data_IF_368407928034
#
_entry.id   IF_368407928034
#
_cell.length_a   1.000
_cell.length_b   1.000
_cell.length_c   1.000
_cell.angle_alpha   90.00
_cell.angle_beta   90.00
_cell.angle_gamma   90.00
#
_symmetry.space_group_name_H-M   'P 1'
#
loop_
_entity.id
_entity.type
_entity.pdbx_description
1 polymer ?
#
# COMPACT_ATOMS: atom_id res chain seq x y z
N UNK A 1 8.18 -23.73 -7.97
CA UNK A 1 8.78 -23.18 -9.27
C UNK A 1 10.49 -23.76 -9.35
N UNK A 2 10.94 -24.40 -10.02
CA UNK A 2 11.77 -25.69 -10.45
C UNK A 2 12.86 -24.82 -10.57
N UNK A 3 13.87 -24.59 -9.73
CA UNK A 3 15.03 -24.02 -9.43
C UNK A 3 15.73 -24.61 -10.09
N UNK A 4 16.53 -23.68 -11.49
CA UNK A 4 17.29 -24.58 -12.68
C UNK A 4 18.58 -25.19 -11.58
N UNK A 5 19.07 -26.57 -12.01
CA UNK A 5 20.35 -27.20 -10.79
C UNK A 5 21.41 -26.55 -11.13
N UNK A 6 21.48 -25.66 -11.65
CA UNK A 6 22.91 -24.95 -12.40
C UNK A 6 23.01 -23.48 -11.40
N UNK A 7 21.94 -23.09 -11.20
CA UNK A 7 21.88 -22.40 -9.98
C UNK A 7 21.94 -22.55 -8.45
N UNK A 8 21.96 -24.03 -7.79
CA UNK A 8 22.51 -24.55 -7.25
C UNK A 8 23.84 -24.65 -6.87
N UNK A 9 24.42 -25.07 -8.16
CA UNK A 9 25.95 -25.01 -8.17
C UNK A 9 26.72 -23.82 -7.57
N UNK A 10 26.32 -22.45 -8.36
CA UNK A 10 27.04 -21.21 -8.84
C UNK A 10 26.57 -21.10 -7.01
N UNK A 11 25.43 -21.02 -5.88
CA UNK A 11 25.27 -21.02 -4.98
C UNK A 11 26.16 -21.62 -4.05
N UNK A 12 26.26 -22.80 -4.31
CA UNK A 12 27.13 -23.84 -3.39
C UNK A 12 28.65 -23.48 -3.35
N UNK A 13 29.40 -23.17 -4.12
CA UNK A 13 30.23 -23.06 -4.49
C UNK A 13 30.84 -21.23 -3.80
N UNK A 14 30.12 -20.34 -4.09
CA UNK A 14 30.09 -19.13 -3.07
C UNK A 14 29.73 -19.50 -1.82
N UNK A 15 28.76 -20.56 -1.25
CA UNK A 15 28.88 -20.92 0.13
C UNK A 15 29.84 -20.96 1.00
N UNK A 16 30.91 -22.09 0.44
CA UNK A 16 31.90 -22.67 0.78
C UNK A 16 33.36 -21.94 0.73
N UNK A 17 32.99 -20.29 0.71
CA UNK A 17 34.28 -19.00 0.64
C UNK A 17 34.01 -18.04 1.87
N UNK A 18 32.56 -17.61 1.94
CA UNK A 18 32.49 -16.48 2.44
C UNK A 18 31.38 -17.00 3.32
N UNK A 19 32.26 -15.87 5.24
CA UNK A 19 31.60 -16.29 6.00
C UNK A 19 30.39 -15.45 6.26
N UNK A 20 29.56 -14.64 6.06
CA UNK A 20 29.11 -14.12 5.79
C UNK A 20 27.65 -14.45 4.87
N UNK A 21 27.98 -14.83 3.70
CA UNK A 21 27.09 -15.85 2.89
C UNK A 21 26.78 -17.11 3.56
N UNK A 22 27.80 -17.35 4.65
CA UNK A 22 27.03 -19.19 5.36
C UNK A 22 25.96 -18.43 6.44
N UNK A 23 26.64 -17.15 7.31
CA UNK A 23 25.71 -16.67 8.12
C UNK A 23 24.56 -16.72 7.64
N UNK A 24 24.47 -16.15 6.69
CA UNK A 24 22.63 -15.40 6.15
C UNK A 24 21.90 -16.77 5.76
N UNK A 25 22.38 -17.76 4.96
CA UNK A 25 22.39 -19.15 4.28
C UNK A 25 21.96 -19.59 6.18
N UNK A 26 22.02 -19.78 7.36
CA UNK A 26 21.74 -20.74 8.22
C UNK A 26 20.87 -19.71 8.83
N UNK A 27 20.69 -18.88 8.74
CA UNK A 27 19.48 -17.77 9.22
C UNK A 27 17.96 -18.25 8.56
N UNK A 28 17.96 -18.63 7.10
CA UNK A 28 17.16 -19.04 6.30
C UNK A 28 17.07 -20.70 5.37
N UNK A 29 18.04 -21.11 5.90
CA UNK A 29 17.97 -22.28 5.37
C UNK A 29 16.91 -23.62 5.16
N UNK A 30 16.71 -23.64 6.46
CA UNK A 30 15.21 -24.44 7.22
C UNK A 30 13.72 -23.92 6.57
N UNK A 31 14.06 -22.59 6.08
CA UNK A 31 12.72 -21.63 5.61
C UNK A 31 12.47 -22.46 4.20
N UNK A 32 13.58 -21.97 3.60
CA UNK A 32 13.39 -22.48 2.06
C UNK A 32 13.12 -24.04 2.03
N UNK A 33 13.67 -24.66 2.74
CA UNK A 33 13.71 -26.50 2.60
C UNK A 33 12.75 -26.85 3.10
N UNK A 34 11.73 -26.05 3.82
CA UNK A 34 10.38 -26.15 4.69
C UNK A 34 9.24 -26.47 3.53
N UNK A 35 8.57 -27.45 4.23
CA UNK A 35 7.21 -27.47 3.14
C UNK A 35 5.89 -26.50 3.57
N UNK A 36 6.14 -25.01 2.68
CA UNK A 36 5.35 -23.96 3.13
C UNK A 36 3.98 -24.34 2.95
N UNK A 37 3.09 -23.65 3.84
CA UNK A 37 1.80 -23.23 2.93
C UNK A 37 2.38 -22.42 1.79
N UNK A 38 1.61 -23.34 0.85
CA UNK A 38 2.13 -22.44 -0.96
C UNK A 38 1.34 -21.40 -1.41
N UNK A 39 0.75 -20.87 -0.37
CA UNK A 39 -0.32 -19.67 -1.12
C UNK A 39 -0.68 -18.32 -0.28
N UNK A 40 -0.35 -17.56 -0.36
CA UNK A 40 -0.58 -16.23 0.24
C UNK A 40 -1.82 -16.15 0.67
N UNK A 41 -2.70 -16.02 1.54
CA UNK A 41 -3.44 -16.07 2.85
C UNK A 41 -3.56 -15.73 3.88
N UNK A 42 -4.78 -15.34 4.75
CA UNK A 42 -4.63 -15.51 6.16
C UNK A 42 -3.88 -16.93 6.60
N UNK A 43 -3.04 -16.21 7.60
CA UNK A 43 -2.11 -17.04 8.36
C UNK A 43 -2.94 -18.62 9.15
N UNK A 44 -2.64 -19.44 8.49
CA UNK A 44 -3.08 -20.63 8.99
C UNK A 44 -2.09 -22.25 8.01
N UNK A 45 -2.16 -22.83 8.43
CA UNK A 45 -1.99 -24.67 8.02
C UNK A 45 -1.24 -24.10 6.43
N UNK A 46 -2.31 -23.62 5.59
CA UNK A 46 -2.33 -23.90 4.29
C UNK A 46 -1.99 -22.45 3.57
N UNK A 47 -1.82 -20.87 3.92
CA UNK A 47 -1.78 -19.73 3.26
C UNK A 47 -0.39 -18.72 4.77
N UNK A 48 0.00 -17.88 4.23
CA UNK A 48 0.52 -17.02 5.03
C UNK A 48 0.63 -15.73 4.54
N UNK A 49 0.81 -14.53 5.57
CA UNK A 49 0.68 -13.59 4.78
C UNK A 49 1.30 -12.67 5.86
N UNK A 50 2.27 -11.61 5.42
CA UNK A 50 3.53 -10.97 6.12
C UNK A 50 2.90 -9.37 6.85
N UNK A 51 1.18 -9.39 6.44
CA UNK A 51 0.72 -8.39 7.16
C UNK A 51 -0.14 -8.60 8.20
N UNK A 52 0.13 -9.99 8.74
CA UNK A 52 -0.33 -10.51 9.77
C UNK A 52 1.12 -11.40 10.82
N UNK A 53 1.99 -10.60 11.17
CA UNK A 53 3.49 -11.49 11.75
C UNK A 53 2.90 -11.68 13.13
N UNK A 54 2.50 -13.01 13.43
CA UNK A 54 2.63 -13.61 14.44
C UNK A 54 2.15 -15.15 14.17
N UNK A 55 2.76 -15.58 14.80
CA UNK A 55 2.38 -17.31 15.54
C UNK A 55 0.92 -17.50 15.88
N UNK A 56 0.30 -16.63 15.99
CA UNK A 56 -1.30 -16.40 16.56
C UNK A 56 -2.59 -16.74 15.71
N UNK A 57 -3.29 -17.32 15.27
CA UNK A 57 -4.26 -17.21 14.20
C UNK A 57 -4.94 -15.87 14.44
N UNK A 58 -4.84 -14.91 13.52
CA UNK A 58 -6.00 -13.99 13.17
C UNK A 58 -7.31 -13.84 12.48
N UNK A 59 -8.57 -13.27 12.85
CA UNK A 59 -9.72 -14.03 12.32
C UNK A 59 -10.28 -12.57 11.53
N UNK A 60 -10.72 -12.95 10.50
CA UNK A 60 -11.47 -12.00 9.68
C UNK A 60 -12.36 -10.61 10.63
N UNK A 61 -13.07 -11.07 11.96
CA UNK A 61 -13.44 -10.97 12.85
C UNK A 61 -12.90 -9.66 13.44
N UNK A 62 -11.48 -10.04 13.79
CA UNK A 62 -10.99 -9.23 14.77
C UNK A 62 -10.41 -7.91 14.01
N UNK A 63 -10.09 -8.42 12.23
CA UNK A 63 -9.01 -7.59 11.85
C UNK A 63 -9.76 -6.32 10.79
N UNK A 64 -11.44 -7.02 10.99
CA UNK A 64 -12.31 -6.21 10.92
C UNK A 64 -13.26 -4.65 11.85
N UNK A 65 -12.66 -5.39 13.15
CA UNK A 65 -13.23 -4.66 14.39
C UNK A 65 -11.72 -3.60 14.61
N UNK A 66 -10.48 -4.07 14.39
CA UNK A 66 -9.59 -3.31 14.57
C UNK A 66 -9.56 -2.14 14.06
N UNK A 67 -9.79 -2.53 12.36
CA UNK A 67 -9.32 -1.72 11.47
C UNK A 67 -10.86 -0.62 11.66
N UNK A 68 -12.09 -0.91 11.79
CA UNK A 68 -13.35 0.03 11.84
C UNK A 68 -12.89 0.73 13.55
N UNK A 69 -12.28 0.45 14.18
CA UNK A 69 -12.16 1.29 15.41
C UNK A 69 -11.22 2.27 15.52
N UNK A 70 -9.81 1.33 14.96
CA UNK A 70 -8.43 2.51 14.83
C UNK A 70 -9.19 3.93 13.54
N UNK A 71 -10.16 3.69 12.70
CA UNK A 71 -10.59 4.74 11.11
C UNK A 71 -11.38 5.73 12.20
N UNK A 72 -11.57 5.45 13.37
CA UNK A 72 -12.49 6.30 14.21
C UNK A 72 -11.44 7.63 15.05
N UNK A 73 -10.21 6.96 14.90
CA UNK A 73 -9.07 7.68 15.36
C UNK A 73 -8.32 8.31 14.42
N UNK A 74 -8.61 8.06 13.16
CA UNK A 74 -7.77 8.54 11.84
C UNK A 74 -6.67 7.52 11.77
N UNK A 75 -6.85 6.34 12.25
CA UNK A 75 -5.38 5.66 11.98
C UNK A 75 -6.19 4.41 10.74
N UNK A 76 -6.08 4.46 9.63
CA UNK A 76 -6.89 3.71 8.29
C UNK A 76 -5.55 2.80 8.56
N UNK A 77 -6.26 1.40 7.56
CA UNK A 77 -5.14 0.19 7.23
C UNK A 77 -4.44 0.10 6.61
N UNK A 78 -4.41 1.27 5.31
CA UNK A 78 -3.44 0.67 4.64
C UNK A 78 -1.86 0.96 4.69
N UNK A 79 -1.17 1.22 5.72
CA UNK A 79 0.09 1.43 5.71
C UNK A 79 0.59 1.00 6.95
N UNK A 80 -0.55 0.10 7.59
CA UNK A 80 -0.55 -1.05 8.67
C UNK A 80 -0.11 -2.56 8.63
N UNK A 81 0.38 -3.45 9.39
CA UNK A 81 0.49 -4.85 9.57
C UNK A 81 -0.07 -4.66 11.09
N UNK A 82 -0.56 -6.44 11.62
CA UNK A 82 -1.41 -6.48 12.65
C UNK A 82 -0.85 -7.76 13.51
N UNK A 83 0.13 -7.62 14.43
CA UNK A 83 0.59 -8.42 15.25
C UNK A 83 -0.37 -9.08 16.38
N UNK A 84 -0.98 -10.29 16.28
CA UNK A 84 -1.33 -10.55 17.54
C UNK A 84 -0.82 -11.23 18.74
N UNK A 85 -0.70 -11.56 19.92
CA UNK A 85 -0.68 -12.32 20.94
C UNK A 85 -1.74 -12.43 22.31
N UNK A 86 -1.26 -13.26 23.21
CA UNK A 86 -2.12 -13.48 24.17
C UNK A 86 -1.43 -13.13 25.68
N UNK A 87 -1.94 -12.29 26.26
CA UNK A 87 -1.42 -11.66 27.23
C UNK A 87 -2.42 -12.53 28.42
N UNK A 88 -1.78 -13.32 29.52
CA UNK A 88 -2.72 -13.54 30.14
C UNK A 88 -4.00 -14.15 29.73
N UNK A 89 -3.79 -15.27 29.07
CA UNK A 89 -5.32 -16.07 28.15
C UNK A 89 -6.34 -15.10 27.59
N UNK A 90 -5.59 -13.69 27.04
CA UNK A 90 -6.68 -12.54 26.46
C UNK A 90 -5.83 -12.13 25.25
N UNK A 91 -6.94 -12.47 24.07
CA UNK A 91 -5.82 -11.41 23.14
C UNK A 91 -5.36 -10.45 23.32
N UNK A 92 -4.41 -9.64 23.17
CA UNK A 92 -4.12 -8.33 22.75
C UNK A 92 -3.77 -8.30 21.13
N UNK A 93 -3.32 -7.14 20.63
CA UNK A 93 -2.88 -6.64 19.39
C UNK A 93 -1.93 -5.53 19.30
N UNK A 94 -0.99 -5.35 18.82
CA UNK A 94 -0.36 -4.31 18.35
C UNK A 94 -0.32 -4.23 16.13
N UNK A 95 -0.78 -2.84 16.41
CA UNK A 95 -0.79 -2.07 15.18
C UNK A 95 0.51 -1.65 14.90
N UNK A 96 1.44 -2.44 14.12
CA UNK A 96 2.54 -1.67 13.02
C UNK A 96 2.39 -0.95 12.44
N UNK A 97 2.58 0.17 12.49
CA UNK A 97 1.99 1.63 11.55
C UNK A 97 3.09 2.08 11.24
N UNK A 98 3.86 2.08 9.42
CA UNK A 98 4.35 2.61 9.03
C UNK A 98 4.21 4.10 8.82
N UNK A 99 5.95 3.96 9.54
CA UNK A 99 6.66 5.82 9.89
C UNK A 99 8.15 6.11 9.87
N UNK A 100 8.58 6.74 9.80
CA UNK A 100 10.02 7.18 10.20
C UNK A 100 10.38 7.86 11.94
N UNK A 101 8.84 8.05 11.97
CA UNK A 101 8.99 8.60 13.82
C UNK A 101 8.78 7.16 14.30
N UNK A 102 9.07 6.84 15.60
CA UNK A 102 9.03 5.86 16.40
C UNK A 102 8.34 6.56 17.80
N UNK A 103 7.18 5.66 18.22
CA UNK A 103 6.64 5.54 18.97
C UNK A 103 5.45 4.77 19.34
N UNK A 104 5.13 4.67 20.95
CA UNK A 104 3.76 4.00 21.10
C UNK A 104 2.90 4.50 21.63
N UNK A 105 1.83 4.14 21.43
CA UNK A 105 -0.20 4.81 22.05
C UNK A 105 -0.85 3.59 21.96
N UNK A 106 -1.52 3.21 23.10
CA UNK A 106 -2.56 2.56 23.76
C UNK A 106 -4.09 3.44 23.54
N UNK A 107 -5.00 2.01 22.45
CA UNK A 107 -5.99 2.23 22.53
C UNK A 107 -6.96 0.78 23.09
N UNK A 108 -8.15 1.50 23.77
CA UNK A 108 -9.08 0.73 24.23
C UNK A 108 -10.16 0.37 23.54
N UNK A 109 -10.53 -1.22 23.24
CA UNK A 109 -12.02 -0.78 22.65
C UNK A 109 -12.14 -2.31 23.05
N UNK A 110 -13.49 -2.39 22.70
CA UNK A 110 -14.61 -3.81 22.55
C UNK A 110 -13.90 -4.80 21.20
N UNK A 111 -13.38 -5.70 21.35
CA UNK A 111 -13.80 -6.61 20.25
C UNK A 111 -14.95 -7.28 19.45
N UNK A 112 -15.43 -7.90 20.76
CA UNK A 112 -16.78 -8.84 20.85
C UNK A 112 -17.68 -8.03 22.07
N UNK A 113 -19.39 -8.09 22.07
CA UNK A 113 -19.81 -7.39 22.83
C UNK A 113 -19.39 -7.39 24.48
N UNK A 114 -18.99 -8.50 25.36
CA UNK A 114 -18.09 -9.01 26.35
C UNK A 114 -16.59 -8.88 26.07
N UNK A 115 -15.85 -9.03 25.64
CA UNK A 115 -14.40 -8.54 25.54
C UNK A 115 -13.44 -6.99 25.46
N UNK A 116 -13.37 -6.77 26.34
CA UNK A 116 -12.33 -5.40 25.87
C UNK A 116 -10.57 -5.88 25.74
N UNK A 117 -10.09 -5.55 24.41
CA UNK A 117 -9.20 -5.86 23.92
C UNK A 117 -8.30 -4.94 24.22
N UNK A 118 -6.86 -4.90 24.79
CA UNK A 118 -5.86 -3.91 24.63
C UNK A 118 -5.71 -3.58 23.06
N UNK A 119 -5.40 -2.43 22.47
CA UNK A 119 -4.91 -2.18 20.97
C UNK A 119 -3.83 -1.29 21.34
N UNK A 120 -2.24 -1.88 20.68
CA UNK A 120 -1.40 -0.65 20.48
C UNK A 120 -0.91 -0.41 19.45
N UNK A 121 -1.20 1.19 19.12
CA UNK A 121 -0.16 1.39 17.99
C UNK A 121 1.43 1.74 18.36
N UNK A 122 2.19 0.74 17.18
CA UNK A 122 3.50 1.15 17.17
C UNK A 122 3.75 1.41 16.21
N UNK A 123 4.36 3.10 16.13
CA UNK A 123 5.12 3.38 14.82
C UNK A 123 6.39 3.31 15.00
N UNK A 124 7.24 3.08 13.43
CA UNK A 124 8.76 3.20 13.03
C UNK A 124 8.77 1.61 12.43
N UNK A 125 7.29 1.00 12.12
CA UNK A 125 7.54 0.22 10.80
C UNK A 125 8.21 0.33 9.64
N UNK A 126 8.98 -0.29 9.41
CA UNK A 126 10.09 -0.08 8.34
C UNK A 126 10.89 1.13 8.07
N UNK A 127 11.08 1.60 9.47
CA UNK A 127 11.67 2.90 9.68
C UNK A 127 12.82 3.43 9.01
N UNK A 128 13.57 2.16 8.66
CA UNK A 128 14.80 2.07 8.06
C UNK A 128 14.80 2.55 7.05
N UNK A 129 14.19 1.65 6.24
CA UNK A 129 13.91 1.90 4.68
C UNK A 129 13.10 3.17 4.36
N UNK A 130 12.22 3.83 4.90
CA UNK A 130 11.76 4.97 4.74
C UNK A 130 12.64 5.88 5.24
N UNK A 131 13.23 6.04 6.09
CA UNK A 131 14.12 7.09 6.17
C UNK A 131 15.33 7.48 4.55
N UNK A 132 15.66 6.26 4.16
CA UNK A 132 16.53 6.40 2.50
C UNK A 132 15.54 6.44 1.45
N UNK A 133 14.10 6.21 1.72
CA UNK A 133 13.00 6.84 0.90
C UNK A 133 13.41 8.43 1.20
N UNK A 134 12.86 8.90 2.00
CA UNK A 134 12.38 10.54 3.01
C UNK A 134 14.25 11.41 2.07
N UNK A 135 14.91 10.39 2.37
CA UNK A 135 16.47 11.19 1.84
C UNK A 135 16.66 11.24 0.42
N UNK A 136 16.02 10.18 -0.28
CA UNK A 136 16.16 10.41 -2.06
C UNK A 136 14.76 11.21 -1.97
N UNK A 137 13.38 11.40 -1.90
CA UNK A 137 13.14 12.32 -1.95
C UNK A 137 13.17 13.93 -1.91
N UNK A 138 14.12 14.09 -0.61
CA UNK A 138 15.00 15.19 -0.16
C UNK A 138 15.73 15.64 -1.02
N UNK A 139 16.40 14.62 -1.71
CA UNK A 139 17.48 15.42 -3.14
C UNK A 139 16.29 15.63 -4.61
N UNK A 140 15.82 14.45 -4.62
CA UNK A 140 15.05 14.83 -5.86
C UNK A 140 13.99 16.06 -6.23
N UNK A 141 13.37 16.35 -4.86
CA UNK A 141 12.90 17.84 -4.38
C UNK A 141 13.42 18.60 -5.37
N UNK A 142 14.87 19.03 -5.34
CA UNK A 142 15.71 20.36 -5.85
C UNK A 142 15.42 19.95 -7.40
N UNK A 143 15.09 18.85 -7.89
CA UNK A 143 15.22 18.79 -9.54
C UNK A 143 13.37 19.19 -10.29
N UNK A 144 12.46 19.36 -9.08
CA UNK A 144 11.07 19.37 -9.29
C UNK A 144 10.41 20.24 -10.43
N UNK A 145 9.99 20.18 -11.55
CA UNK A 145 9.68 20.89 -12.54
C UNK A 145 8.69 21.93 -12.61
N UNK A 146 8.33 22.24 -11.23
CA UNK A 146 6.74 23.14 -10.74
C UNK A 146 6.62 22.98 -9.32
N UNK A 147 5.86 24.08 -8.57
CA UNK A 147 5.66 24.14 -7.93
C UNK A 147 4.80 23.00 -6.50
N UNK A 148 3.89 22.66 -7.76
CA UNK A 148 3.04 21.26 -7.65
C UNK A 148 3.19 19.90 -6.93
N UNK A 149 5.00 19.79 -8.07
CA UNK A 149 5.73 18.71 -7.75
C UNK A 149 6.22 18.62 -6.51
N UNK A 150 6.90 19.79 -6.50
CA UNK A 150 7.44 20.21 -4.84
C UNK A 150 6.61 20.05 -3.25
N UNK A 151 5.20 19.95 -4.17
CA UNK A 151 4.32 20.20 -3.08
C UNK A 151 3.95 18.93 -2.79
N UNK A 152 3.45 18.10 -4.14
CA UNK A 152 3.13 16.30 -3.62
C UNK A 152 4.43 15.55 -3.01
N UNK A 153 5.77 16.02 -2.97
CA UNK A 153 6.90 15.29 -3.00
C UNK A 153 6.89 15.69 -1.25
N UNK A 154 6.81 16.94 -0.98
CA UNK A 154 7.14 17.20 0.40
C UNK A 154 5.64 16.37 1.32
N UNK A 155 4.32 16.33 0.92
CA UNK A 155 3.47 15.88 1.51
C UNK A 155 3.29 14.27 1.58
N UNK A 156 4.44 13.37 0.68
CA UNK A 156 4.99 12.27 0.83
C UNK A 156 5.57 11.89 1.23
N UNK A 157 6.60 12.82 1.69
CA UNK A 157 7.81 12.70 2.83
C UNK A 157 7.29 12.91 3.82
N UNK A 158 6.14 13.98 4.11
CA UNK A 158 5.65 13.89 5.54
C UNK A 158 4.45 12.78 6.00
N UNK A 159 3.75 12.37 4.59
CA UNK A 159 3.85 10.84 5.16
C UNK A 159 3.88 9.87 5.67
N UNK A 160 5.55 9.47 5.08
CA UNK A 160 5.94 8.96 5.44
C UNK A 160 7.26 8.85 6.80
N UNK A 161 7.32 10.44 7.07
CA UNK A 161 7.38 10.53 8.41
C UNK A 161 6.86 10.39 9.72
N UNK A 162 5.70 10.77 9.60
CA UNK A 162 4.55 10.47 10.45
C UNK A 162 3.59 9.03 10.51
N UNK A 163 3.73 8.65 9.64
CA UNK A 163 2.47 7.38 9.03
C UNK A 163 1.03 8.37 8.46
N UNK A 164 0.95 9.37 8.56
CA UNK A 164 -0.22 10.00 8.44
C UNK A 164 -0.70 9.71 7.53
N UNK A 165 -1.75 9.04 6.47
CA UNK A 165 -2.48 8.45 5.24
C UNK A 165 -3.41 9.93 5.01
N UNK A 166 -3.74 10.87 5.57
CA UNK A 166 -4.55 12.26 5.25
C UNK A 166 -3.40 13.05 4.66
N UNK A 167 -2.21 13.10 5.27
CA UNK A 167 -0.81 13.58 4.59
C UNK A 167 -0.56 12.95 2.87
N UNK A 168 -0.87 11.73 2.95
CA UNK A 168 -1.04 10.92 1.89
C UNK A 168 -1.96 10.93 0.99
N UNK A 169 -2.88 10.92 1.39
CA UNK A 169 -4.32 11.63 0.26
C UNK A 169 -3.97 13.04 -0.17
N UNK A 170 -3.76 13.56 0.55
CA UNK A 170 -3.06 15.12 0.39
C UNK A 170 -2.07 15.39 -0.96
N UNK A 171 -1.04 14.47 -0.80
CA UNK A 171 -0.03 14.52 -1.77
C UNK A 171 -0.90 13.91 -2.92
N UNK A 172 -1.74 13.08 -3.23
CA UNK A 172 -2.38 12.41 -4.03
C UNK A 172 -3.22 13.79 -4.82
N UNK A 173 -4.17 14.61 -3.79
CA UNK A 173 -5.10 15.77 -3.85
C UNK A 173 -4.18 16.30 -4.92
N UNK A 174 -2.95 16.83 -4.30
CA UNK A 174 -2.05 17.51 -5.18
C UNK A 174 -1.44 17.05 -6.64
N UNK A 175 -0.66 15.91 -6.68
CA UNK A 175 -0.17 15.25 -7.51
C UNK A 175 -1.27 15.16 -8.89
N UNK A 176 -2.27 14.84 -8.79
CA UNK A 176 -4.01 14.80 -9.39
C UNK A 176 -3.77 16.08 -10.25
N UNK A 177 -3.22 17.33 -10.26
CA UNK A 177 -3.57 18.63 -10.31
C UNK A 177 -2.27 18.83 -11.21
N UNK A 178 -0.88 17.80 -11.34
CA UNK A 178 0.43 18.01 -11.99
C UNK A 178 -0.24 17.61 -13.32
N UNK A 179 -0.97 17.99 -13.88
CA UNK A 179 -1.14 17.90 -15.49
C UNK A 179 -0.04 17.47 -16.71
N UNK A 180 -0.04 16.30 -16.97
CA UNK A 180 1.21 16.02 -18.56
C UNK A 180 2.32 16.56 -17.88
N UNK A 181 2.91 16.29 -16.74
CA UNK A 181 4.58 16.44 -16.43
C UNK A 181 5.07 15.56 -17.44
N UNK A 182 6.34 15.55 -17.88
CA UNK A 182 7.18 15.44 -18.75
C UNK A 182 7.42 13.96 -18.08
N UNK A 183 7.74 13.72 -16.57
CA UNK A 183 7.83 12.84 -15.93
C UNK A 183 6.93 12.84 -15.15
N UNK A 184 6.43 11.53 -15.41
CA UNK A 184 5.25 10.79 -14.15
C UNK A 184 5.92 10.01 -13.17
N UNK A 185 5.09 9.91 -11.80
CA UNK A 185 5.21 9.37 -10.95
C UNK A 185 4.37 8.72 -9.72
N UNK A 186 4.51 8.05 -8.95
CA UNK A 186 3.31 7.44 -8.00
C UNK A 186 4.32 7.09 -7.08
N UNK A 187 4.04 6.65 -5.68
CA UNK A 187 5.40 6.43 -4.56
C UNK A 187 4.53 6.21 -3.34
N UNK A 188 4.07 5.07 -2.83
CA UNK A 188 3.54 5.12 -1.52
C UNK A 188 3.16 3.46 -1.23
N UNK A 189 2.01 3.41 0.00
CA UNK A 189 1.17 2.10 0.12
C UNK A 189 -0.08 2.68 -0.62
N UNK A 190 0.15 1.98 -2.32
CA UNK A 190 -1.26 2.05 -3.27
C UNK A 190 -2.06 0.48 -2.97
N UNK A 191 -2.10 -0.27 -3.50
CA UNK A 191 -2.52 -1.47 -3.74
C UNK A 191 -3.14 -2.41 -2.76
N UNK A 192 -3.93 -2.80 -2.27
CA UNK A 192 -4.49 -3.86 -1.55
C UNK A 192 -4.45 -5.58 -1.94
N UNK A 193 -4.05 -5.96 -3.06
CA UNK A 193 -4.43 -7.21 -3.66
C UNK A 193 -3.94 -8.29 -2.85
N UNK A 194 -2.57 -7.91 -2.11
CA UNK A 194 -1.91 -8.92 -1.30
C UNK A 194 -2.21 -9.23 0.49
N UNK A 195 -2.75 -7.95 0.57
CA UNK A 195 -3.70 -8.65 2.03
C UNK A 195 -4.92 -9.30 1.62
N UNK A 196 -4.82 -10.56 2.37
CA UNK A 196 -6.01 -11.23 2.26
C UNK A 196 -7.53 -10.59 2.54
N UNK A 197 -7.38 -9.35 3.41
CA UNK A 197 -8.67 -8.83 4.10
C UNK A 197 -8.62 -7.48 2.85
N UNK A 198 -7.95 -7.40 1.59
CA UNK A 198 -8.35 -6.38 1.00
C UNK A 198 -8.30 -4.78 1.16
N UNK A 199 -7.64 -4.54 2.51
CA UNK A 199 -7.69 -3.30 3.10
C UNK A 199 -6.02 -2.74 3.55
N UNK A 200 -4.68 -3.20 3.85
CA UNK A 200 -3.65 -2.92 3.65
C UNK A 200 -3.14 -3.23 2.48
N UNK A 201 -2.29 -2.26 1.69
CA UNK A 201 -1.63 -1.88 0.90
C UNK A 201 -0.23 -2.58 0.39
N UNK A 202 0.10 -3.06 -0.51
CA UNK A 202 1.66 -2.56 -0.77
C UNK A 202 2.31 -1.35 -1.04
N UNK A 203 3.71 -1.51 -0.85
CA UNK A 203 4.29 -0.30 -1.16
C UNK A 203 4.62 -0.42 -2.34
N UNK A 204 4.72 0.52 -3.21
CA UNK A 204 4.91 0.19 -4.92
C UNK A 204 5.62 2.25 -5.33
N UNK A 205 6.41 1.88 -6.10
CA UNK A 205 6.92 3.38 -6.94
C UNK A 205 7.40 3.52 -8.15
N UNK A 206 6.88 4.15 -8.68
CA UNK A 206 7.00 4.42 -10.25
C UNK A 206 7.19 5.37 -11.06
N UNK A 207 8.13 5.68 -11.80
CA UNK A 207 9.01 6.81 -12.32
C UNK A 207 8.89 6.82 -13.90
N UNK A 208 8.35 7.38 -14.64
CA UNK A 208 7.74 6.97 -15.99
C UNK A 208 7.81 8.34 -16.70
N UNK A 209 8.26 8.09 -17.84
CA UNK A 209 9.24 8.88 -19.07
C UNK A 209 7.20 9.31 -19.64
N UNK A 210 7.00 10.49 -19.86
CA UNK A 210 5.51 10.66 -20.72
C UNK A 210 6.01 10.15 -22.05
N UNK A 211 5.20 9.94 -22.96
CA UNK A 211 4.84 10.02 -24.20
C UNK A 211 4.10 10.68 -25.22
N UNK A 212 4.59 12.22 -25.05
CA UNK A 212 3.61 12.97 -26.23
C UNK A 212 2.59 12.75 -27.17
N UNK A 213 3.41 11.71 -28.03
CA UNK A 213 2.84 11.30 -29.12
C UNK A 213 1.54 10.54 -28.82
N UNK A 214 1.87 9.51 -28.29
CA UNK A 214 1.00 8.59 -28.24
C UNK A 214 -0.40 8.84 -26.96
N UNK A 215 0.00 9.78 -26.06
CA UNK A 215 -0.63 10.10 -25.16
C UNK A 215 -1.94 11.32 -26.05
N UNK A 216 -1.88 11.38 -27.23
CA UNK A 216 -2.48 12.48 -28.35
C UNK A 216 -4.04 11.48 -28.33
N UNK A 217 -3.50 9.80 -28.29
CA UNK A 217 -4.76 9.46 -28.33
C UNK A 217 -5.54 9.15 -27.38
N UNK A 218 -5.34 8.74 -26.28
CA UNK A 218 -5.49 9.18 -24.82
C UNK A 218 -6.53 10.20 -24.59
N UNK A 219 -5.64 11.55 -25.24
CA UNK A 219 -6.17 12.47 -24.95
C UNK A 219 -7.88 12.76 -25.41
N UNK A 220 -7.63 12.40 -26.89
CA UNK A 220 -8.70 12.01 -28.10
C UNK A 220 -10.27 11.06 -27.14
N UNK A 221 -9.81 10.53 -26.08
CA UNK A 221 -10.85 9.21 -25.43
C UNK A 221 -11.38 10.20 -24.40
N UNK A 222 -9.94 10.72 -24.03
CA UNK A 222 -10.64 11.96 -22.33
C UNK A 222 -12.00 12.98 -22.92
N UNK A 223 -11.56 13.57 -24.22
CA UNK A 223 -12.42 14.69 -24.23
C UNK A 223 -13.74 14.08 -24.86
N UNK A 224 -13.94 12.93 -25.03
CA UNK A 224 -15.20 12.24 -25.35
C UNK A 224 -15.70 11.65 -24.47
N UNK A 225 -15.00 10.87 -23.54
CA UNK A 225 -15.64 10.93 -22.26
C UNK A 225 -16.85 10.98 -21.28
N UNK A 226 -17.42 12.08 -21.72
CA UNK A 226 -18.66 12.80 -21.16
C UNK A 226 -19.78 11.49 -22.15
N UNK A 227 -19.24 11.58 -23.31
CA UNK A 227 -20.50 11.10 -24.29
C UNK A 227 -20.18 9.65 -24.12
N UNK A 228 -19.16 9.01 -23.71
CA UNK A 228 -18.99 7.45 -23.39
C UNK A 228 -19.95 6.82 -22.15
N UNK A 229 -20.02 7.80 -21.39
CA UNK A 229 -20.27 7.79 -19.60
C UNK A 229 -21.73 7.28 -20.14
N UNK A 230 -22.43 8.24 -20.53
CA UNK A 230 -23.87 8.36 -21.24
C UNK A 230 -24.22 6.96 -21.96
N UNK A 231 -23.56 5.80 -22.42
CA UNK A 231 -23.94 5.01 -23.05
C UNK A 231 -23.87 3.37 -22.21
N UNK A 232 -23.20 4.06 -20.67
CA UNK A 232 -22.84 2.98 -20.01
C UNK A 232 -24.48 1.88 -19.39
N UNK A 233 -24.28 1.01 -19.24
CA UNK A 233 -25.89 0.28 -18.83
C UNK A 233 -26.28 0.81 -17.36
N UNK A 234 -25.77 1.46 -16.60
CA UNK A 234 -26.68 2.19 -15.62
C UNK A 234 -27.39 3.54 -16.13
N UNK A 235 -26.94 4.02 -17.32
CA UNK A 235 -27.43 5.81 -17.66
C UNK A 235 -28.53 5.48 -18.14
N UNK A 236 -29.26 6.42 -18.33
CA UNK A 236 -29.95 6.82 -18.87
C UNK A 236 -30.43 8.09 -19.83
N UNK A 237 -30.38 7.85 -21.21
CA UNK A 237 -30.14 8.82 -22.03
C UNK A 237 -31.14 9.94 -22.35
N UNK A 238 -32.56 8.93 -22.07
CA UNK A 238 -33.42 10.05 -22.29
C UNK A 238 -34.00 10.68 -21.16
N UNK A 239 -33.48 10.51 -20.08
CA UNK A 239 -33.75 11.30 -18.81
C UNK A 239 -32.63 12.26 -18.94
N UNK A 240 -33.75 13.81 -17.85
CA UNK A 240 -32.64 14.75 -17.62
C UNK A 240 -31.95 14.39 -16.17
N UNK A 241 -32.29 12.82 -15.65
CA UNK A 241 -31.57 13.10 -14.79
C UNK A 241 -29.84 12.99 -14.71
N UNK A 242 -29.25 13.87 -14.00
CA UNK A 242 -27.65 13.66 -14.22
C UNK A 242 -26.90 13.84 -15.70
N UNK A 243 -27.53 14.72 -16.89
CA UNK A 243 -27.44 14.69 -17.53
C UNK A 243 -27.34 13.53 -18.65
N UNK A 244 -27.86 12.80 -18.42
CA UNK A 244 -28.49 11.66 -19.02
C UNK A 244 -27.12 10.57 -18.98
N UNK A 245 -26.53 10.73 -17.54
CA UNK A 245 -25.85 9.58 -17.07
C UNK A 245 -26.41 8.68 -16.26
N UNK A 246 -27.44 9.23 -15.21
CA UNK A 246 -28.41 8.30 -14.74
C UNK A 246 -27.88 8.32 -13.29
N UNK A 247 -28.69 7.56 -12.27
CA UNK A 247 -28.51 8.03 -10.75
C UNK A 247 -26.96 7.57 -10.06
N UNK A 248 -26.69 6.41 -11.00
CA UNK A 248 -25.26 5.25 -10.51
C UNK A 248 -24.16 5.98 -11.23
N UNK A 249 -24.03 7.02 -11.40
CA UNK A 249 -22.80 8.11 -11.75
C UNK A 249 -22.70 9.07 -11.22
N UNK A 250 -21.45 9.65 -11.19
CA UNK A 250 -20.94 11.14 -10.19
C UNK A 250 -21.89 12.20 -10.97
N UNK A 251 -22.33 12.89 -9.89
CA UNK A 251 -23.09 14.04 -10.67
C UNK A 251 -21.88 15.16 -11.39
N UNK A 252 -21.00 15.28 -10.55
CA UNK A 252 -19.84 15.92 -11.21
C UNK A 252 -18.65 15.59 -11.87
N UNK A 253 -18.87 15.20 -13.16
CA UNK A 253 -17.80 14.46 -13.75
C UNK A 253 -16.91 15.41 -14.12
N UNK A 254 -15.45 15.40 -13.44
CA UNK A 254 -14.26 15.56 -13.79
C UNK A 254 -13.40 14.53 -14.34
N UNK A 255 -13.20 15.39 -15.80
CA UNK A 255 -12.39 14.52 -16.79
C UNK A 255 -10.61 14.10 -16.06
N UNK A 256 -9.99 12.68 -16.11
CA UNK A 256 -9.08 12.72 -16.00
C UNK A 256 -7.99 12.74 -16.60
N UNK A 257 -6.66 13.22 -16.32
CA UNK A 257 -5.40 12.79 -17.05
C UNK A 257 -5.36 11.46 -17.41
N UNK A 258 -5.07 11.40 -18.70
CA UNK A 258 -4.64 10.18 -19.60
C UNK A 258 -3.22 9.76 -20.23
N UNK A 259 -1.96 9.66 -19.79
CA UNK A 259 -0.43 9.38 -20.66
C UNK A 259 -0.58 8.09 -20.93
N UNK A 260 0.21 7.88 -21.81
CA UNK A 260 1.10 6.83 -21.71
C UNK A 260 2.35 7.11 -21.50
N UNK A 261 3.13 6.49 -20.89
CA UNK A 261 4.21 6.12 -20.25
C UNK A 261 5.07 4.86 -20.42
N UNK A 262 6.71 5.62 -20.36
CA UNK A 262 7.96 4.26 -20.25
C UNK A 262 8.56 3.97 -19.42
#
# INVERSE_FOLDING_TARGET
>A
MIVPPFLVHLAYAKYNRDQETRKLYAEFANDILSTPPFNLGYPSDTAQSAYYPSDCDITNVEVKTISRTLQEHSIFPENTRIRKSILAGTPAFTILQVSTEIGISSYEFLLTKDTKSVVQLELGDHSAELKEICDSLTEASKYTANETQKLFVSQYMESFHTGNLHAYRDSQRTWAKDKAPAIENIMGFVEPYRDPHGTRAEFEGLVAISDVEETKALKRLVDKSAKFIQRLPWSDFDSLENDGKGPFEKELFESPDFASVH
#
